data_IF_727738918946
#
_entry.id   IF_727738918946
#
_cell.length_a   1.000
_cell.length_b   1.000
_cell.length_c   1.000
_cell.angle_alpha   90.00
_cell.angle_beta   90.00
_cell.angle_gamma   90.00
#
_symmetry.space_group_name_H-M   'P 1'
#
loop_
_entity.id
_entity.type
_entity.pdbx_description
1 polymer ?
#
# COMPACT_ATOMS: atom_id res chain seq x y z
N UNK A 1 30.61 43.27 23.78
CA UNK A 1 30.53 42.03 22.93
C UNK A 1 31.21 40.86 23.74
N UNK A 2 30.32 39.73 24.58
CA UNK A 2 31.21 38.72 25.32
C UNK A 2 30.33 37.67 24.93
N UNK A 3 31.53 37.06 24.07
CA UNK A 3 31.37 35.80 23.13
C UNK A 3 31.35 34.83 24.58
N UNK A 4 30.00 33.96 24.11
CA UNK A 4 29.69 32.93 25.13
C UNK A 4 30.38 32.10 24.34
N UNK A 5 31.11 31.37 25.69
CA UNK A 5 31.75 30.36 25.71
C UNK A 5 30.51 29.64 25.12
N UNK A 6 30.56 28.37 24.02
CA UNK A 6 29.92 26.99 24.53
C UNK A 6 30.77 26.14 25.19
N UNK A 7 30.05 25.75 26.04
CA UNK A 7 30.43 24.57 27.13
C UNK A 7 30.21 22.95 26.31
N UNK A 8 31.07 22.64 25.55
CA UNK A 8 31.07 21.28 25.00
C UNK A 8 30.92 20.55 26.81
N UNK A 9 29.51 20.11 26.73
CA UNK A 9 29.31 18.87 28.00
C UNK A 9 30.39 17.64 27.00
N UNK A 10 30.95 17.09 27.05
CA UNK A 10 31.88 15.73 26.57
C UNK A 10 30.73 14.94 27.22
N UNK A 11 29.41 14.05 26.29
CA UNK A 11 28.67 14.13 26.93
C UNK A 11 28.47 12.16 26.00
N UNK A 12 29.26 10.90 26.34
CA UNK A 12 29.15 10.04 25.97
C UNK A 12 27.90 9.06 26.18
N UNK A 13 27.39 8.55 24.97
CA UNK A 13 26.45 8.05 25.16
C UNK A 13 26.83 6.09 24.78
N UNK A 14 26.21 5.03 25.46
CA UNK A 14 26.54 3.90 24.98
C UNK A 14 25.03 3.04 24.58
N UNK A 15 25.69 2.02 23.72
CA UNK A 15 24.20 1.13 23.24
C UNK A 15 23.50 0.65 24.39
N UNK A 16 22.28 0.20 24.42
CA UNK A 16 21.82 -0.54 25.75
C UNK A 16 21.52 -2.38 25.34
N UNK A 17 22.11 -3.14 24.90
CA UNK A 17 21.91 -3.70 23.85
C UNK A 17 21.32 -5.05 25.18
N UNK A 18 20.21 -6.37 24.28
CA UNK A 18 19.58 -6.81 24.48
C UNK A 18 19.95 -8.55 24.42
N UNK A 19 20.44 -9.58 25.26
CA UNK A 19 20.99 -10.22 24.65
C UNK A 19 20.21 -11.11 23.25
N UNK A 20 18.90 -10.77 22.40
CA UNK A 20 18.62 -11.40 21.63
C UNK A 20 19.60 -10.40 20.25
N UNK A 21 20.15 -9.63 20.24
CA UNK A 21 20.90 -8.76 19.28
C UNK A 21 21.34 -9.99 18.18
N UNK A 22 21.98 -10.57 18.64
CA UNK A 22 23.27 -11.13 17.72
C UNK A 22 22.21 -12.10 17.05
N UNK A 23 21.10 -12.13 16.89
CA UNK A 23 19.98 -13.47 16.52
C UNK A 23 18.88 -11.89 15.87
N UNK A 24 18.90 -10.64 15.64
CA UNK A 24 18.55 -10.38 15.00
C UNK A 24 19.13 -8.49 13.76
N UNK A 25 20.49 -9.12 14.23
CA UNK A 25 21.68 -8.29 13.20
C UNK A 25 21.99 -9.00 11.99
N UNK A 26 21.29 -10.56 12.14
CA UNK A 26 20.96 -10.89 10.81
C UNK A 26 20.21 -11.17 9.97
N UNK A 27 18.86 -10.25 9.94
CA UNK A 27 18.04 -9.46 9.09
C UNK A 27 18.55 -8.51 8.45
N UNK A 28 19.04 -8.49 7.99
CA UNK A 28 19.20 -7.50 6.77
C UNK A 28 17.44 -7.03 5.60
N UNK A 29 17.61 -5.43 5.70
CA UNK A 29 16.97 -5.52 4.77
C UNK A 29 16.80 -5.80 3.29
N UNK A 30 15.46 -6.46 2.88
CA UNK A 30 15.64 -6.80 1.03
C UNK A 30 15.58 -5.80 0.22
N UNK A 31 15.57 -4.54 0.47
CA UNK A 31 15.84 -3.18 -0.50
C UNK A 31 15.97 -1.80 0.05
N UNK A 32 16.35 -0.99 -0.17
CA UNK A 32 16.81 0.47 0.19
C UNK A 32 15.09 1.13 0.51
N UNK A 33 14.47 0.83 -0.33
CA UNK A 33 13.25 1.34 -0.07
C UNK A 33 12.61 0.44 0.89
N UNK A 34 12.56 -0.94 1.37
CA UNK A 34 12.17 -0.81 2.91
C UNK A 34 12.75 -0.61 4.01
N UNK A 35 14.31 -0.05 4.09
CA UNK A 35 14.76 0.31 4.66
C UNK A 35 14.14 1.77 5.10
N UNK A 36 14.06 2.70 4.34
CA UNK A 36 13.14 4.00 4.06
C UNK A 36 11.48 3.55 4.66
N UNK A 37 11.42 2.72 4.87
CA UNK A 37 9.73 2.63 5.08
C UNK A 37 9.83 2.08 6.41
N UNK A 38 11.08 1.60 6.95
CA UNK A 38 10.55 1.55 8.58
C UNK A 38 11.30 3.20 9.40
N UNK A 39 11.82 3.88 8.75
CA UNK A 39 12.04 5.18 9.21
C UNK A 39 10.86 6.03 9.32
N UNK A 40 9.60 5.60 8.09
CA UNK A 40 8.03 6.61 8.14
C UNK A 40 7.83 5.97 9.14
N UNK A 41 7.94 4.32 9.45
CA UNK A 41 7.66 3.54 10.63
C UNK A 41 7.44 4.39 11.81
N UNK A 42 8.38 4.52 11.74
CA UNK A 42 9.10 5.19 13.52
C UNK A 42 8.62 6.65 13.19
N UNK A 43 8.26 6.95 12.70
CA UNK A 43 7.44 8.43 12.00
C UNK A 43 5.72 8.39 12.68
N UNK A 44 5.47 7.57 12.21
CA UNK A 44 4.07 7.17 12.41
C UNK A 44 3.71 6.80 14.08
N UNK A 45 5.16 5.93 14.76
CA UNK A 45 4.93 5.62 15.61
C UNK A 45 5.10 6.78 16.53
N UNK A 46 6.02 7.86 16.22
CA UNK A 46 6.06 8.99 16.90
C UNK A 46 4.93 10.14 16.89
N UNK A 47 3.50 9.82 16.87
CA UNK A 47 2.50 10.49 16.05
C UNK A 47 2.78 11.76 15.28
N UNK A 48 3.99 11.19 14.47
CA UNK A 48 3.88 12.19 13.30
C UNK A 48 2.61 12.31 12.51
N UNK A 49 2.38 13.61 11.67
CA UNK A 49 0.95 13.37 10.71
C UNK A 49 1.90 13.96 9.19
N UNK A 50 3.11 14.36 9.89
CA UNK A 50 3.83 14.79 8.06
C UNK A 50 5.23 14.05 8.12
N UNK A 51 5.66 13.50 6.75
CA UNK A 51 6.89 12.76 7.16
C UNK A 51 7.29 13.24 5.62
N UNK A 52 8.08 14.11 5.41
CA UNK A 52 9.05 13.94 4.26
C UNK A 52 10.40 13.66 3.85
N UNK A 53 10.47 12.91 2.80
CA UNK A 53 11.73 12.31 2.11
C UNK A 53 12.63 12.99 1.47
N UNK A 54 13.67 13.10 1.67
CA UNK A 54 14.58 13.68 -0.14
C UNK A 54 15.51 12.46 -0.38
N UNK A 55 15.45 12.26 -1.49
CA UNK A 55 16.13 11.23 -2.28
C UNK A 55 17.19 12.00 -2.58
N UNK A 56 18.42 11.57 -2.97
CA UNK A 56 19.59 11.87 -3.76
C UNK A 56 19.72 12.24 -4.94
N UNK A 57 20.07 13.46 -5.66
CA UNK A 57 19.75 13.43 -7.09
C UNK A 57 20.65 12.17 -7.74
N UNK A 58 20.36 12.01 -9.06
CA UNK A 58 21.37 11.31 -9.75
C UNK A 58 22.70 11.55 -9.47
N UNK A 59 23.55 10.54 -9.79
CA UNK A 59 24.79 11.05 -9.87
C UNK A 59 25.12 11.57 -8.83
N UNK A 60 24.74 12.43 -7.89
CA UNK A 60 25.28 12.73 -6.66
C UNK A 60 25.56 12.55 -5.65
N UNK A 61 26.38 12.79 -4.58
CA UNK A 61 26.71 11.91 -3.08
C UNK A 61 25.74 12.60 -2.14
N UNK A 62 24.55 13.76 -2.51
CA UNK A 62 23.49 13.97 -1.51
C UNK A 62 23.37 12.74 -0.78
N UNK A 63 23.11 13.53 0.44
CA UNK A 63 22.26 12.47 1.46
C UNK A 63 20.77 11.86 1.55
N UNK A 64 20.68 11.42 1.92
CA UNK A 64 18.67 10.70 2.04
C UNK A 64 18.62 11.42 3.74
N UNK A 65 17.68 12.15 3.19
CA UNK A 65 16.76 13.12 4.46
C UNK A 65 15.33 12.97 4.94
N UNK A 66 15.20 12.31 6.28
CA UNK A 66 13.73 11.96 5.81
C UNK A 66 13.14 12.55 7.58
N UNK A 67 12.18 13.38 7.51
CA UNK A 67 11.83 14.12 8.38
C UNK A 67 10.55 14.13 8.79
N UNK A 68 9.92 14.13 10.18
CA UNK A 68 9.12 14.35 10.81
C UNK A 68 8.84 15.23 11.77
N UNK A 69 7.46 15.57 12.04
CA UNK A 69 6.89 16.45 13.09
C UNK A 69 6.21 15.49 14.18
N UNK A 70 6.44 14.71 14.41
CA UNK A 70 6.26 13.90 15.83
C UNK A 70 6.19 14.27 16.97
N UNK A 71 6.36 13.75 18.03
CA UNK A 71 7.07 13.82 19.44
C UNK A 71 8.20 14.23 19.92
N UNK A 72 9.26 14.36 18.97
CA UNK A 72 10.49 14.25 19.49
C UNK A 72 10.93 13.31 20.15
N UNK A 73 12.12 13.58 20.38
CA UNK A 73 13.04 12.92 21.47
C UNK A 73 13.63 13.66 22.71
N UNK A 74 13.60 13.72 23.93
CA UNK A 74 14.39 14.57 25.05
C UNK A 74 15.87 13.49 24.48
N UNK A 75 16.79 14.16 25.53
CA UNK A 75 18.19 13.73 25.64
C UNK A 75 18.20 12.17 26.47
N UNK A 76 17.26 12.13 27.57
CA UNK A 76 17.04 11.20 28.37
C UNK A 76 16.39 9.89 27.51
N UNK A 77 15.59 10.16 26.71
CA UNK A 77 14.79 9.38 25.74
C UNK A 77 15.72 8.60 24.68
N UNK A 78 16.42 9.80 24.15
CA UNK A 78 17.24 9.07 23.35
C UNK A 78 18.46 7.82 24.12
N UNK A 79 18.91 8.53 24.71
CA UNK A 79 19.98 7.40 25.82
C UNK A 79 19.43 6.63 26.51
N UNK A 80 17.68 6.57 27.19
CA UNK A 80 17.12 5.00 27.49
C UNK A 80 16.37 4.66 26.57
N UNK A 81 15.44 4.79 26.02
CA UNK A 81 14.85 4.27 24.86
C UNK A 81 14.81 4.18 23.60
N UNK A 82 15.84 5.07 23.05
CA UNK A 82 16.10 4.92 21.56
C UNK A 82 17.29 3.96 21.19
N UNK A 83 18.28 4.35 21.88
CA UNK A 83 19.27 3.18 22.04
C UNK A 83 19.46 2.12 22.54
N UNK A 84 18.35 1.86 23.57
CA UNK A 84 17.79 -0.09 23.96
C UNK A 84 17.76 -0.57 22.81
N UNK A 85 18.43 -1.77 22.47
CA UNK A 85 18.14 -2.67 21.18
C UNK A 85 16.97 -3.70 21.55
N UNK A 86 16.58 -4.17 20.30
CA UNK A 86 15.98 -5.03 20.53
C UNK A 86 14.59 -5.11 22.27
N UNK A 87 14.33 -3.94 22.61
CA UNK A 87 13.26 -3.22 23.39
C UNK A 87 11.60 -3.43 22.57
N UNK A 88 10.98 -4.63 23.64
CA UNK A 88 9.30 -4.47 22.90
C UNK A 88 8.92 -3.57 23.38
N UNK A 89 8.51 -2.27 22.26
CA UNK A 89 8.14 -1.15 22.64
C UNK A 89 6.65 -0.91 22.91
N UNK A 90 5.73 -2.41 22.56
CA UNK A 90 4.26 -2.64 22.98
C UNK A 90 4.28 -3.04 24.48
N UNK A 91 5.46 -3.40 25.13
CA UNK A 91 5.15 -3.89 26.58
C UNK A 91 5.04 -2.52 27.51
N UNK A 92 6.49 -1.56 27.14
CA UNK A 92 6.32 -0.38 27.53
C UNK A 92 5.78 0.85 27.43
N UNK A 93 5.09 0.79 25.81
CA UNK A 93 4.44 2.10 25.64
C UNK A 93 3.10 2.04 25.39
N UNK A 94 2.87 1.02 25.28
CA UNK A 94 1.52 0.47 24.85
C UNK A 94 1.38 -0.41 23.09
N UNK A 95 0.27 -0.84 22.86
CA UNK A 95 -0.34 -0.82 21.34
C UNK A 95 -0.68 0.26 20.25
N UNK A 96 -0.87 1.37 20.88
CA UNK A 96 -1.73 2.30 20.69
C UNK A 96 -0.36 3.72 21.08
N UNK A 97 0.03 4.66 19.87
CA UNK A 97 0.54 5.88 19.50
C UNK A 97 -0.83 6.60 20.58
N UNK A 98 -0.33 7.76 21.54
CA UNK A 98 -0.48 8.58 22.54
C UNK A 98 -1.61 9.39 21.88
N UNK A 99 -1.35 9.86 20.74
CA UNK A 99 -2.46 10.95 20.60
C UNK A 99 -2.98 10.94 19.34
N UNK A 100 -2.76 10.06 18.47
CA UNK A 100 -3.41 9.71 17.07
C UNK A 100 -4.27 8.15 17.48
N UNK A 101 -3.99 7.51 18.72
CA UNK A 101 -4.63 6.26 18.87
C UNK A 101 -4.52 5.08 18.14
N UNK A 102 -3.04 5.27 17.21
CA UNK A 102 -2.86 4.55 16.21
C UNK A 102 -2.04 3.36 16.58
N UNK A 103 -2.06 2.34 15.54
CA UNK A 103 -2.04 0.79 15.87
C UNK A 103 -0.08 0.88 15.77
N UNK A 104 0.51 1.19 16.67
CA UNK A 104 2.20 0.36 16.80
C UNK A 104 2.62 -0.06 15.81
N UNK A 105 3.60 0.17 14.80
CA UNK A 105 4.12 -0.62 13.80
C UNK A 105 5.62 -1.58 14.54
N UNK A 106 6.32 -0.75 15.12
CA UNK A 106 7.44 -1.06 15.70
C UNK A 106 7.47 -1.79 16.61
N UNK A 107 8.20 -3.51 16.23
CA UNK A 107 7.64 -4.57 16.76
C UNK A 107 8.98 -4.77 17.45
N UNK A 108 10.30 -4.94 17.05
CA UNK A 108 11.56 -5.68 17.11
C UNK A 108 12.78 -4.96 17.61
N UNK A 109 12.36 -3.18 17.91
CA UNK A 109 13.23 -2.14 18.65
C UNK A 109 14.57 -2.30 17.67
N UNK A 110 14.49 -2.47 16.26
CA UNK A 110 15.90 -2.28 15.37
C UNK A 110 15.50 -1.54 14.53
N UNK A 111 14.60 -1.43 13.94
CA UNK A 111 14.21 -0.62 13.34
C UNK A 111 14.74 0.60 12.60
N UNK A 112 14.62 1.49 13.59
CA UNK A 112 15.47 2.35 14.04
C UNK A 112 16.43 2.68 13.32
N UNK A 113 17.64 1.55 13.31
CA UNK A 113 18.93 1.57 12.49
C UNK A 113 18.71 1.00 11.33
N UNK A 114 17.89 1.40 10.77
CA UNK A 114 17.60 0.29 9.25
C UNK A 114 18.35 1.51 7.97
N UNK A 115 18.31 2.67 8.86
CA UNK A 115 19.09 3.64 7.73
C UNK A 115 20.63 3.09 7.63
N UNK A 116 21.21 2.39 8.66
CA UNK A 116 22.87 2.08 8.74
C UNK A 116 22.41 0.73 7.35
N UNK A 117 21.81 0.23 6.82
CA UNK A 117 21.48 -0.95 6.11
C UNK A 117 21.89 0.26 4.54
N UNK A 118 21.77 0.78 4.31
CA UNK A 118 22.26 1.76 3.20
C UNK A 118 22.77 2.74 3.21
N UNK A 119 23.35 2.99 4.79
CA UNK A 119 24.21 4.02 4.27
C UNK A 119 25.36 4.31 5.32
N UNK A 120 26.56 4.54 5.67
CA UNK A 120 27.92 4.41 6.52
C UNK A 120 27.39 5.33 8.13
N UNK A 121 27.15 6.44 7.64
CA UNK A 121 26.76 7.51 8.49
C UNK A 121 25.17 7.51 8.84
N UNK A 122 24.64 7.67 10.15
CA UNK A 122 23.02 8.36 10.14
C UNK A 122 23.01 9.47 11.01
N UNK A 123 22.89 10.14 11.14
CA UNK A 123 22.82 11.44 11.68
C UNK A 123 21.01 11.21 12.04
N UNK A 124 21.08 11.60 13.79
CA UNK A 124 19.36 11.48 13.78
C UNK A 124 19.37 12.86 14.85
N UNK A 125 18.58 13.75 14.20
CA UNK A 125 18.44 15.40 15.27
C UNK A 125 17.22 15.13 15.45
N UNK A 126 16.74 15.44 16.75
CA UNK A 126 15.73 15.87 17.02
C UNK A 126 15.39 16.71 18.13
N UNK A 127 14.26 17.46 18.40
CA UNK A 127 13.45 18.38 18.70
C UNK A 127 12.35 17.91 19.83
N UNK A 128 12.11 18.43 20.87
CA UNK A 128 11.08 18.30 21.89
C UNK A 128 11.13 19.26 23.39
N UNK A 129 10.18 19.71 23.02
CA UNK A 129 9.75 20.68 24.36
C UNK A 129 10.67 21.65 24.07
N UNK A 130 11.21 22.40 22.88
CA UNK A 130 12.21 23.48 22.33
C UNK A 130 13.91 23.14 22.98
N UNK A 131 13.71 21.90 23.29
CA UNK A 131 15.24 20.93 23.74
C UNK A 131 15.95 20.32 22.32
N UNK A 132 16.96 20.36 21.96
CA UNK A 132 17.48 20.04 20.42
C UNK A 132 18.67 18.69 20.98
N UNK A 133 18.61 17.64 20.50
CA UNK A 133 19.55 16.16 20.31
C UNK A 133 20.17 15.98 19.31
N UNK A 134 21.31 15.75 19.14
CA UNK A 134 22.01 14.99 17.61
C UNK A 134 22.53 14.33 18.29
N UNK A 135 22.34 13.06 17.77
CA UNK A 135 23.30 11.30 17.71
C UNK A 135 23.88 11.01 16.31
N UNK A 136 25.03 10.67 16.13
CA UNK A 136 25.48 10.17 15.00
C UNK A 136 25.96 9.02 15.41
N UNK A 137 25.43 8.00 14.11
CA UNK A 137 26.14 6.53 14.46
C UNK A 137 27.01 6.36 12.86
N UNK A 138 27.94 5.48 13.22
CA UNK A 138 28.76 5.38 12.40
C UNK A 138 29.16 3.84 12.02
N UNK A 139 28.74 3.67 10.98
CA UNK A 139 28.37 1.97 10.81
C UNK A 139 29.96 1.46 10.94
N UNK A 140 31.09 2.09 10.34
CA UNK A 140 32.38 1.36 10.34
C UNK A 140 33.07 1.58 11.99
N UNK A 141 32.87 2.33 12.60
CA UNK A 141 33.01 2.41 13.98
C UNK A 141 32.22 1.06 14.91
N UNK A 142 30.83 1.35 14.81
CA UNK A 142 30.37 0.09 15.21
C UNK A 142 30.36 -1.49 14.90
N UNK A 143 30.67 -1.64 13.55
CA UNK A 143 31.32 -2.64 13.33
C UNK A 143 32.75 -3.30 12.90
N UNK A 144 33.73 -2.59 13.21
CA UNK A 144 35.30 -2.70 12.61
C UNK A 144 35.72 -2.88 14.28
N UNK A 145 35.30 -2.83 15.35
CA UNK A 145 35.75 -3.07 16.88
C UNK A 145 35.25 -4.36 17.49
N UNK A 146 37.10 -4.98 18.16
CA UNK A 146 36.26 -6.24 18.65
C UNK A 146 35.94 -6.08 20.09
N UNK A 147 35.03 -4.24 20.29
CA UNK A 147 34.79 -4.36 21.78
C UNK A 147 33.11 -4.60 21.76
N UNK A 148 32.69 -4.90 22.79
CA UNK A 148 31.43 -5.00 23.00
C UNK A 148 30.77 -3.36 22.36
N UNK A 149 29.56 -3.79 22.20
CA UNK A 149 28.82 -2.96 21.46
C UNK A 149 28.34 -1.69 22.80
N UNK A 150 28.38 -1.90 23.73
CA UNK A 150 28.19 -1.23 24.92
C UNK A 150 29.14 -0.44 25.12
N UNK A 151 30.51 -0.97 25.23
CA UNK A 151 31.56 -0.02 25.44
C UNK A 151 32.02 1.17 24.15
N UNK A 152 31.51 1.00 23.36
CA UNK A 152 31.56 1.56 22.64
C UNK A 152 30.92 3.34 22.41
N UNK A 153 31.87 4.25 22.71
CA UNK A 153 31.04 5.60 22.88
C UNK A 153 30.14 6.01 21.41
N UNK A 154 28.99 6.77 21.86
CA UNK A 154 28.37 7.34 20.60
C UNK A 154 28.59 8.71 21.02
N UNK A 155 28.17 9.47 19.79
CA UNK A 155 28.76 10.79 19.38
C UNK A 155 27.09 11.26 20.25
N UNK A 156 26.58 11.86 20.88
CA UNK A 156 25.38 12.75 21.09
C UNK A 156 25.78 13.97 21.99
N UNK A 157 25.31 15.11 21.08
CA UNK A 157 25.51 16.62 21.55
C UNK A 157 23.92 16.80 21.97
N UNK A 158 23.83 17.99 22.89
CA UNK A 158 22.64 18.23 23.34
C UNK A 158 22.95 19.98 22.59
N UNK A 159 21.74 20.22 22.04
CA UNK A 159 22.28 21.43 21.60
C UNK A 159 21.26 22.30 22.26
N UNK A 160 21.99 23.79 22.00
CA UNK A 160 20.79 25.16 23.23
C UNK A 160 19.15 25.00 23.14
N UNK A 161 19.19 25.96 24.14
CA UNK A 161 17.22 25.86 22.99
C UNK A 161 17.09 25.98 21.44
N UNK A 162 16.36 25.81 21.14
CA UNK A 162 15.72 25.88 19.72
C UNK A 162 14.13 26.16 19.87
N UNK A 163 14.25 27.30 18.46
CA UNK A 163 12.57 27.61 18.23
C UNK A 163 12.28 26.94 17.34
N UNK A 164 12.64 25.41 17.39
CA UNK A 164 12.21 24.64 16.29
C UNK A 164 11.12 23.99 16.68
N UNK A 165 10.08 23.43 15.97
CA UNK A 165 8.84 22.17 16.26
C UNK A 165 9.59 21.05 16.98
N UNK A 166 8.87 20.51 17.46
CA UNK A 166 9.03 19.18 17.76
C UNK A 166 8.95 18.41 16.51
N UNK A 167 9.99 17.26 16.75
CA UNK A 167 10.14 16.17 15.42
C UNK A 167 11.36 15.64 15.50
N UNK A 168 11.72 14.63 14.20
CA UNK A 168 13.25 14.21 14.19
C UNK A 168 13.37 14.41 12.62
N UNK A 169 14.70 14.98 12.44
CA UNK A 169 15.22 14.34 11.65
C UNK A 169 16.13 13.43 11.15
N UNK A 170 16.26 12.46 10.57
CA UNK A 170 17.06 11.65 9.95
C UNK A 170 17.94 11.75 8.62
N UNK A 171 19.33 11.80 8.40
CA UNK A 171 19.96 12.30 7.06
C UNK A 171 20.97 11.18 7.74
N UNK A 172 21.13 10.46 6.44
CA UNK A 172 21.70 9.07 6.03
C UNK A 172 22.76 9.94 4.61
N UNK A 173 24.12 9.48 5.02
CA UNK A 173 25.45 10.21 4.39
C UNK A 173 26.61 8.63 4.32
N UNK A 174 27.00 8.79 3.20
CA UNK A 174 28.23 7.95 2.72
C UNK A 174 26.92 6.85 2.39
N UNK A 175 26.22 7.17 1.78
CA UNK A 175 25.80 6.08 0.91
C UNK A 175 26.03 4.75 0.09
N UNK A 176 25.64 3.77 0.70
CA UNK A 176 26.27 2.28 0.09
C UNK A 176 25.85 2.54 -1.51
N UNK A 177 27.09 2.60 -2.12
CA UNK A 177 27.19 2.52 -3.71
C UNK A 177 27.07 1.05 -3.94
N UNK A 178 26.76 -0.12 -3.55
CA UNK A 178 26.93 -1.41 -4.25
C UNK A 178 25.25 -1.57 -4.54
N UNK A 179 24.52 -0.80 -3.78
CA UNK A 179 23.13 -0.78 -3.40
C UNK A 179 22.63 -0.09 -4.58
N UNK A 180 21.44 -0.35 -5.06
CA UNK A 180 20.65 0.08 -5.78
C UNK A 180 19.77 1.19 -4.95
N UNK A 181 19.98 2.24 -5.42
CA UNK A 181 19.00 3.73 -4.60
C UNK A 181 17.49 3.40 -4.86
N UNK A 182 17.09 4.00 -3.68
CA UNK A 182 15.11 3.81 -4.05
C UNK A 182 14.75 4.65 -5.46
N UNK A 183 14.08 3.96 -6.20
CA UNK A 183 13.34 5.25 -7.33
C UNK A 183 12.10 5.60 -6.66
N UNK A 184 12.11 6.80 -6.74
CA UNK A 184 11.12 7.62 -6.27
C UNK A 184 9.98 6.81 -6.70
N UNK A 185 9.46 6.98 -7.79
CA UNK A 185 8.33 5.92 -8.10
C UNK A 185 8.27 4.72 -7.41
N UNK A 186 9.23 4.05 -7.30
CA UNK A 186 8.45 2.52 -6.09
C UNK A 186 8.61 3.30 -4.82
N UNK A 187 9.28 4.13 -4.17
CA UNK A 187 9.29 4.25 -2.88
C UNK A 187 8.20 4.92 -2.55
N UNK A 188 7.43 5.61 -3.66
CA UNK A 188 5.70 6.00 -3.50
C UNK A 188 5.02 4.79 -3.71
N UNK A 189 5.31 4.19 -4.82
CA UNK A 189 3.92 3.33 -4.41
C UNK A 189 4.02 2.34 -3.33
N UNK A 190 5.19 2.44 -2.90
CA UNK A 190 5.53 1.31 -1.38
C UNK A 190 4.64 1.52 -0.45
N UNK A 191 5.18 2.87 -0.20
CA UNK A 191 4.22 4.15 0.95
C UNK A 191 3.11 4.05 0.81
N UNK A 192 2.14 4.73 -0.45
CA UNK A 192 0.87 4.63 -0.89
C UNK A 192 -0.09 3.48 -0.21
N UNK A 193 0.78 2.09 -0.67
CA UNK A 193 0.25 1.43 -0.27
C UNK A 193 -0.63 0.68 1.17
N UNK A 194 0.65 1.15 1.94
CA UNK A 194 0.31 1.16 3.49
C UNK A 194 -0.22 2.06 4.14
N UNK A 195 0.26 3.49 3.25
CA UNK A 195 -0.23 4.69 4.15
C UNK A 195 -1.13 5.92 3.77
N UNK A 196 -1.19 5.50 2.13
CA UNK A 196 -2.28 6.11 1.59
C UNK A 196 -3.56 6.24 1.88
N UNK A 197 -4.22 5.68 2.36
CA UNK A 197 -6.00 6.04 3.11
C UNK A 197 -5.92 6.56 4.65
N UNK A 198 -4.64 6.99 4.97
CA UNK A 198 -4.27 7.01 6.60
C UNK A 198 -4.68 9.03 6.71
N UNK A 199 -5.84 8.86 6.93
CA UNK A 199 -6.71 10.49 7.69
C UNK A 199 -5.59 11.03 7.96
N UNK A 200 -5.10 11.21 8.79
CA UNK A 200 -4.17 12.33 9.82
C UNK A 200 -2.32 11.59 9.43
N UNK A 201 -2.27 11.52 8.37
CA UNK A 201 -0.71 10.89 8.27
C UNK A 201 -0.86 10.99 6.44
N UNK A 202 0.39 12.55 6.47
CA UNK A 202 0.97 12.74 4.49
C UNK A 202 2.32 12.12 4.73
N UNK A 203 2.85 12.14 3.67
CA UNK A 203 4.20 11.61 3.21
C UNK A 203 4.51 12.33 2.10
N UNK A 204 5.68 12.83 1.64
CA UNK A 204 6.06 14.08 0.92
C UNK A 204 7.73 13.45 0.15
N UNK A 205 7.42 12.88 -0.90
CA UNK A 205 9.21 12.16 -1.57
C UNK A 205 9.52 13.45 -2.75
N UNK A 206 10.54 14.27 -2.50
CA UNK A 206 11.08 15.04 -3.31
C UNK A 206 10.34 16.24 -3.14
N UNK A 207 9.72 16.67 -2.65
CA UNK A 207 8.53 17.65 -2.07
C UNK A 207 6.90 17.48 -2.75
N UNK A 208 6.54 16.25 -3.18
CA UNK A 208 5.70 15.92 -3.59
C UNK A 208 4.45 14.95 -2.65
N UNK A 209 3.33 15.25 -2.60
CA UNK A 209 2.83 14.66 -1.77
C UNK A 209 2.11 13.26 -2.21
N UNK A 210 2.42 11.95 -1.86
CA UNK A 210 2.32 10.92 -2.47
C UNK A 210 0.61 10.59 -2.50
N UNK A 211 0.01 9.71 -3.33
CA UNK A 211 -1.23 9.84 -3.82
C UNK A 211 -1.38 8.67 -4.31
N UNK A 212 -2.97 8.22 -5.28
CA UNK A 212 -3.15 7.53 -5.87
C UNK A 212 -3.12 6.74 -7.34
N UNK A 213 -1.94 8.25 -7.80
CA UNK A 213 -1.32 8.57 -9.42
C UNK A 213 -0.22 8.02 -9.14
N UNK A 214 0.43 8.07 -7.87
CA UNK A 214 1.56 6.69 -7.92
C UNK A 214 1.65 5.38 -8.01
N UNK A 215 -0.02 4.90 -7.86
CA UNK A 215 0.02 3.44 -8.18
C UNK A 215 0.27 3.35 -9.70
N UNK A 216 0.52 1.89 -9.36
CA UNK A 216 0.93 1.41 -10.84
C UNK A 216 -0.52 0.81 -11.26
N UNK A 217 -0.95 1.02 -12.62
CA UNK A 217 -1.94 1.07 -13.15
C UNK A 217 -2.70 2.15 -14.68
N UNK A 218 -3.80 2.04 -14.82
CA UNK A 218 -4.43 2.99 -15.79
C UNK A 218 -5.09 4.49 -14.94
N UNK A 219 -4.59 5.59 -15.51
CA UNK A 219 -5.23 6.23 -14.40
C UNK A 219 -6.24 6.65 -15.07
N UNK A 220 -7.46 7.73 -14.78
CA UNK A 220 -8.51 7.95 -15.88
C UNK A 220 -8.88 9.57 -14.73
N UNK A 221 -9.23 10.32 -15.31
CA UNK A 221 -9.61 11.75 -15.12
C UNK A 221 -10.54 12.17 -16.01
N UNK A 222 -12.20 12.95 -15.43
CA UNK A 222 -13.11 13.36 -15.85
C UNK A 222 -12.30 14.53 -16.81
N UNK A 223 -12.40 15.25 -18.00
CA UNK A 223 -12.35 16.33 -18.71
C UNK A 223 -13.25 17.27 -17.60
N UNK A 224 -12.53 18.40 -17.36
CA UNK A 224 -13.29 19.64 -16.96
C UNK A 224 -14.21 20.56 -17.99
N UNK A 225 -15.33 20.37 -18.27
CA UNK A 225 -15.86 21.60 -18.69
C UNK A 225 -15.25 22.78 -18.48
N UNK A 226 -15.19 23.82 -18.89
CA UNK A 226 -14.09 25.14 -18.65
C UNK A 226 -15.42 26.14 -17.73
N UNK A 227 -16.96 25.35 -18.43
CA UNK A 227 -17.99 26.59 -18.00
C UNK A 227 -18.90 25.63 -16.83
N UNK A 228 -18.30 24.86 -16.08
CA UNK A 228 -19.35 24.63 -15.03
C UNK A 228 -18.60 23.83 -14.18
N UNK A 229 -19.46 24.07 -12.72
CA UNK A 229 -19.07 23.27 -11.57
C UNK A 229 -18.66 22.15 -11.09
N UNK A 230 -18.00 21.85 -12.33
CA UNK A 230 -18.34 20.00 -12.46
C UNK A 230 -17.69 19.63 -11.22
N UNK A 231 -17.93 18.43 -10.85
CA UNK A 231 -17.20 17.77 -9.86
C UNK A 231 -15.80 16.92 -10.58
N UNK A 232 -14.97 17.19 -10.12
CA UNK A 232 -13.84 16.26 -10.19
C UNK A 232 -13.47 14.96 -10.26
N UNK A 233 -13.46 13.95 -10.70
CA UNK A 233 -13.41 12.75 -10.52
C UNK A 233 -12.11 12.14 -10.97
N UNK A 234 -10.97 12.04 -10.46
CA UNK A 234 -10.18 10.89 -10.64
C UNK A 234 -9.43 9.68 -10.14
N UNK A 235 -9.28 8.59 -10.70
CA UNK A 235 -8.83 7.10 -10.55
C UNK A 235 -7.97 6.49 -11.24
N UNK A 236 -7.40 5.60 -10.43
CA UNK A 236 -6.68 4.82 -10.96
C UNK A 236 -7.31 3.01 -11.26
N UNK A 237 -7.26 2.39 -11.66
CA UNK A 237 -7.37 1.21 -12.22
C UNK A 237 -5.64 0.46 -12.13
N UNK A 238 -5.74 -0.07 -10.69
CA UNK A 238 -4.33 -1.03 -10.26
C UNK A 238 -3.77 -2.36 -10.95
N UNK A 239 -3.03 -2.48 -11.37
CA UNK A 239 -2.82 -3.96 -11.66
C UNK A 239 -1.97 -4.52 -10.92
N UNK A 240 -1.79 -3.85 -9.70
CA UNK A 240 -0.47 -4.71 -8.53
C UNK A 240 -1.54 -6.14 -7.61
N UNK A 241 -0.62 -6.97 -8.18
CA UNK A 241 -0.35 -7.90 -7.21
C UNK A 241 -0.85 -8.10 -5.86
N UNK A 242 -0.25 -6.53 -5.48
CA UNK A 242 -0.44 -6.18 -4.10
C UNK A 242 -1.19 -5.01 -4.00
N UNK A 243 -2.16 -5.17 -3.59
CA UNK A 243 -3.64 -4.01 -3.83
C UNK A 243 -3.14 -3.36 -1.77
N UNK A 244 -3.25 -1.97 -2.54
CA UNK A 244 -3.15 -1.17 -1.67
C UNK A 244 -4.85 -1.18 -0.42
N UNK A 245 -4.61 -1.36 1.04
CA UNK A 245 -5.46 -0.88 2.32
C UNK A 245 -6.79 -0.31 1.64
N UNK A 246 -8.20 -0.17 1.63
CA UNK A 246 -9.06 0.46 1.61
C UNK A 246 -9.14 0.85 0.22
N UNK A 247 -9.63 0.19 -0.77
CA UNK A 247 -10.29 0.56 -2.22
C UNK A 247 -11.18 1.06 -2.24
N UNK A 248 -11.43 2.14 -3.44
CA UNK A 248 -12.63 2.70 -3.29
C UNK A 248 -12.23 4.58 -3.61
N UNK A 249 -13.51 4.84 -4.26
CA UNK A 249 -13.47 6.67 -4.15
C UNK A 249 -13.39 7.26 -3.34
N UNK A 250 -12.57 8.30 -2.47
CA UNK A 250 -12.52 9.65 -1.60
C UNK A 250 -13.66 10.44 -1.87
N UNK A 251 -14.76 10.91 -1.10
CA UNK A 251 -15.08 12.16 -1.66
C UNK A 251 -14.12 13.13 -0.82
N UNK A 252 -14.02 14.50 -1.47
CA UNK A 252 -13.40 16.07 -0.91
C UNK A 252 -14.22 16.95 -1.30
N UNK A 253 -15.20 17.46 0.02
CA UNK A 253 -15.68 18.66 -0.36
C UNK A 253 -14.75 19.58 0.07
N UNK A 254 -14.37 21.15 -1.02
CA UNK A 254 -13.67 22.24 -0.75
C UNK A 254 -12.50 21.66 -0.28
N UNK A 255 -11.49 20.05 -0.88
CA UNK A 255 -10.87 19.65 -0.35
C UNK A 255 -10.60 18.77 0.92
N UNK A 256 -11.73 18.61 1.29
CA UNK A 256 -11.53 17.90 3.07
C UNK A 256 -12.07 16.72 2.03
N UNK A 257 -11.60 15.70 3.41
CA UNK A 257 -12.06 14.46 3.02
C UNK A 257 -12.95 14.06 3.91
N UNK A 258 -14.40 13.85 3.08
CA UNK A 258 -15.84 13.16 4.04
C UNK A 258 -15.54 11.86 3.87
N UNK A 259 -15.99 10.85 5.34
CA UNK A 259 -16.06 10.15 5.06
C UNK A 259 -15.33 8.81 4.63
N UNK A 260 -15.72 7.76 4.21
CA UNK A 260 -14.69 6.37 4.13
C UNK A 260 -15.11 6.30 2.61
N UNK A 261 -14.06 5.08 1.73
CA UNK A 261 -13.81 5.67 0.15
C UNK A 261 -14.89 4.10 0.13
N UNK A 262 -15.61 4.90 -0.78
CA UNK A 262 -16.82 3.99 -0.82
C UNK A 262 -17.08 3.98 -3.04
N UNK A 263 -17.81 2.62 -3.28
CA UNK A 263 -17.66 2.69 -4.91
C UNK A 263 -19.06 3.18 -5.28
N UNK A 264 -19.71 4.13 -4.47
CA UNK A 264 -21.22 4.24 -4.83
C UNK A 264 -22.22 3.73 -5.06
N UNK A 265 -22.40 2.68 -4.63
CA UNK A 265 -23.22 1.57 -4.82
C UNK A 265 -22.65 0.46 -5.77
N UNK A 266 -21.42 0.83 -6.60
CA UNK A 266 -21.00 -0.58 -7.54
C UNK A 266 -20.83 -1.94 -7.07
N UNK A 267 -20.71 -1.66 -5.72
CA UNK A 267 -20.36 -3.12 -5.36
C UNK A 267 -21.58 -3.81 -5.31
N UNK A 268 -23.35 -3.86 -5.62
CA UNK A 268 -24.46 -4.40 -5.76
C UNK A 268 -24.24 -4.42 -7.19
N UNK A 269 -23.77 -4.11 -8.23
CA UNK A 269 -23.72 -4.31 -9.62
C UNK A 269 -23.31 -5.78 -10.27
N UNK A 270 -23.93 -7.05 -10.29
CA UNK A 270 -23.68 -7.69 -10.37
C UNK A 270 -23.06 -8.44 -12.06
N UNK A 271 -22.57 -7.38 -12.30
CA UNK A 271 -21.68 -6.95 -13.73
C UNK A 271 -20.15 -6.98 -13.54
N UNK A 272 -20.14 -5.97 -12.59
CA UNK A 272 -18.60 -6.01 -12.14
C UNK A 272 -17.90 -7.11 -11.02
N UNK A 273 -17.20 -7.78 -11.68
CA UNK A 273 -16.70 -8.84 -10.09
C UNK A 273 -16.04 -7.72 -9.00
N UNK A 274 -16.18 -8.35 -8.46
CA UNK A 274 -15.83 -7.67 -7.12
C UNK A 274 -14.17 -7.52 -7.01
N UNK A 275 -13.87 -8.51 -7.18
CA UNK A 275 -12.09 -8.26 -7.28
C UNK A 275 -11.50 -7.17 -8.68
N UNK A 276 -12.35 -6.47 -9.20
CA UNK A 276 -11.96 -5.60 -10.44
C UNK A 276 -12.60 -4.49 -9.72
N UNK A 277 -13.41 -3.99 -9.05
CA UNK A 277 -13.72 -2.95 -8.32
C UNK A 277 -12.89 -2.66 -7.18
N UNK A 278 -12.25 -4.42 -6.55
CA UNK A 278 -11.20 -3.49 -5.73
C UNK A 278 -9.44 -2.82 -5.91
N UNK A 279 -9.75 -2.61 -7.30
CA UNK A 279 -8.81 -2.36 -8.17
C UNK A 279 -8.60 -1.22 -8.24
N UNK A 280 -9.79 -0.45 -8.20
CA UNK A 280 -10.23 1.08 -8.19
C UNK A 280 -9.59 2.15 -6.83
N UNK A 281 -8.64 2.72 -7.20
CA UNK A 281 -8.18 3.68 -5.69
C UNK A 281 -8.60 5.56 -6.59
N UNK A 282 -9.21 6.45 -6.09
CA UNK A 282 -9.09 7.38 -6.51
C UNK A 282 -10.24 8.60 -5.76
N UNK A 283 -9.90 9.80 -5.62
CA UNK A 283 -11.06 11.16 -5.09
C UNK A 283 -11.86 11.70 -5.94
N UNK A 284 -13.03 12.27 -6.15
CA UNK A 284 -13.69 13.17 -6.06
C UNK A 284 -14.07 14.24 -5.65
N UNK A 285 -13.70 15.21 -5.90
CA UNK A 285 -14.12 16.69 -4.99
C UNK A 285 -15.09 17.42 -6.07
N UNK A 286 -15.93 17.80 -4.72
CA UNK A 286 -17.11 18.60 -4.84
C UNK A 286 -17.23 19.11 -4.12
N UNK A 287 -17.88 20.80 -4.89
CA UNK A 287 -18.11 22.42 -4.26
C UNK A 287 -18.67 22.15 -2.51
N UNK A 288 -18.79 22.69 -1.67
CA UNK A 288 -19.54 22.48 -0.64
C UNK A 288 -21.30 22.45 -1.49
N UNK A 289 -21.89 21.68 -1.39
CA UNK A 289 -23.48 21.28 -1.66
C UNK A 289 -24.80 21.32 -0.44
N UNK A 290 -25.26 22.43 -0.06
CA UNK A 290 -26.22 22.53 0.70
C UNK A 290 -26.83 21.02 1.21
N UNK A 291 -27.09 20.09 2.45
CA UNK A 291 -27.42 19.06 2.30
C UNK A 291 -26.79 17.77 2.06
N UNK A 292 -25.42 18.36 1.63
CA UNK A 292 -24.36 17.19 1.27
C UNK A 292 -23.33 16.11 2.58
N UNK A 293 -22.90 17.26 3.30
CA UNK A 293 -22.39 17.12 4.50
C UNK A 293 -23.00 16.61 5.56
N UNK A 294 -22.93 15.78 6.60
CA UNK A 294 -23.44 15.78 8.03
C UNK A 294 -22.72 17.02 8.78
N UNK A 295 -23.88 17.67 9.76
CA UNK A 295 -23.72 18.83 10.34
C UNK A 295 -22.24 18.66 10.81
N UNK A 296 -21.66 17.45 11.75
CA UNK A 296 -20.58 17.64 12.52
C UNK A 296 -19.19 17.12 11.49
N UNK A 297 -19.59 17.64 9.86
CA UNK A 297 -18.85 16.66 8.54
C UNK A 297 -17.60 15.22 8.89
N UNK A 298 -18.47 14.44 9.24
CA UNK A 298 -18.12 13.31 9.91
C UNK A 298 -18.82 12.39 8.95
N UNK A 299 -19.19 12.64 8.10
CA UNK A 299 -20.13 11.46 7.15
C UNK A 299 -20.70 12.52 6.20
N UNK A 300 -21.04 11.69 4.81
CA UNK A 300 -22.14 11.91 3.76
C UNK A 300 -23.72 11.94 4.24
N UNK A 301 -24.56 12.47 3.37
CA UNK A 301 -26.00 12.62 3.65
C UNK A 301 -26.03 12.11 2.26
N UNK A 302 -26.07 10.46 2.52
CA UNK A 302 -25.93 9.33 0.93
C UNK A 302 -28.08 9.57 0.42
N UNK A 303 -28.56 10.13 1.11
CA UNK A 303 -30.15 10.51 0.77
C UNK A 303 -30.26 11.52 0.02
N UNK A 304 -29.03 12.50 -0.24
CA UNK A 304 -29.61 14.20 -0.52
C UNK A 304 -29.30 13.61 -2.14
N UNK A 305 -29.86 14.64 -2.85
CA UNK A 305 -29.97 14.83 -4.16
C UNK A 305 -28.53 14.73 -4.70
N UNK A 306 -27.96 15.83 -3.85
CA UNK A 306 -26.35 15.93 -4.76
C UNK A 306 -25.37 14.78 -4.49
N UNK A 307 -25.49 14.05 -3.98
CA UNK A 307 -25.14 12.46 -3.46
C UNK A 307 -25.56 11.76 -4.54
N UNK A 308 -26.49 11.71 -4.61
CA UNK A 308 -26.91 10.79 -5.99
C UNK A 308 -26.51 11.47 -6.73
N UNK A 309 -26.37 12.62 -7.62
CA UNK A 309 -26.39 13.08 -8.74
C UNK A 309 -24.18 12.32 -8.80
N UNK A 310 -23.59 13.12 -7.83
CA UNK A 310 -22.32 12.38 -7.66
C UNK A 310 -22.02 11.02 -7.89
N UNK A 311 -22.70 10.33 -6.75
CA UNK A 311 -22.74 9.16 -7.11
C UNK A 311 -23.19 8.03 -8.45
N UNK A 312 -23.97 8.94 -8.99
CA UNK A 312 -24.24 8.58 -10.94
C UNK A 312 -22.99 8.45 -11.58
N UNK A 313 -22.83 9.77 -11.36
CA UNK A 313 -21.66 9.76 -12.05
C UNK A 313 -20.25 9.13 -11.98
N UNK A 314 -19.82 8.68 -10.63
CA UNK A 314 -18.81 7.90 -10.29
C UNK A 314 -19.27 6.66 -10.91
N UNK A 315 -20.27 5.98 -10.77
CA UNK A 315 -20.80 4.82 -11.06
C UNK A 315 -20.97 4.78 -12.63
N UNK A 316 -20.86 5.46 -13.79
CA UNK A 316 -20.94 5.66 -15.11
C UNK A 316 -19.16 5.87 -15.31
N UNK A 317 -18.92 6.43 -15.08
CA UNK A 317 -17.31 6.30 -15.64
C UNK A 317 -16.57 5.40 -14.77
N UNK A 318 -16.73 4.94 -13.70
CA UNK A 318 -15.96 3.46 -13.04
C UNK A 318 -16.40 2.69 -13.78
N UNK A 319 -17.81 2.60 -13.80
CA UNK A 319 -18.16 1.17 -14.69
C UNK A 319 -17.80 1.05 -16.33
N UNK A 320 -17.70 2.32 -16.73
CA UNK A 320 -17.07 2.41 -18.36
C UNK A 320 -15.70 2.09 -18.62
N UNK A 321 -14.97 2.40 -17.49
CA UNK A 321 -13.65 2.16 -17.44
C UNK A 321 -12.89 0.85 -16.93
N UNK A 322 -13.65 0.41 -15.42
CA UNK A 322 -13.51 -1.13 -15.88
C UNK A 322 -13.91 -1.75 -16.76
N UNK A 323 -15.11 -1.37 -17.56
CA UNK A 323 -15.21 -2.57 -18.67
C UNK A 323 -14.48 -2.82 -19.82
N UNK A 324 -13.76 -1.53 -19.23
CA UNK A 324 -12.92 -1.57 -20.60
C UNK A 324 -11.51 -2.03 -20.10
N UNK A 325 -11.10 -1.80 -19.17
CA UNK A 325 -10.17 -3.23 -18.71
C UNK A 325 -10.44 -4.30 -18.28
N UNK A 326 -11.37 -4.87 -18.10
CA UNK A 326 -11.67 -6.30 -18.16
C UNK A 326 -11.65 -6.87 -19.38
N UNK A 327 -12.32 -6.08 -20.36
CA UNK A 327 -12.07 -6.87 -21.96
C UNK A 327 -10.77 -6.81 -22.43
N UNK A 328 -9.54 -5.88 -21.79
CA UNK A 328 -8.05 -5.95 -22.09
C UNK A 328 -7.54 -7.09 -21.35
N UNK A 329 -8.00 -6.97 -19.84
CA UNK A 329 -7.20 -8.25 -19.20
C UNK A 329 -7.49 -9.86 -20.06
N UNK A 330 -9.09 -9.92 -20.31
CA UNK A 330 -9.86 -11.18 -20.63
C UNK A 330 -8.97 -11.14 -22.09
N UNK A 331 -8.57 -10.17 -22.82
CA UNK A 331 -7.53 -10.89 -24.07
C UNK A 331 -6.87 -11.02 -23.74
N UNK A 332 -5.58 -10.11 -22.91
CA UNK A 332 -4.70 -10.87 -22.44
C UNK A 332 -4.54 -11.95 -21.59
N UNK A 333 -5.45 -12.56 -21.17
CA UNK A 333 -5.40 -13.52 -20.49
C UNK A 333 -6.41 -15.11 -21.86
N UNK A 334 -6.97 -14.75 -21.96
CA UNK A 334 -6.99 -15.54 -23.88
C UNK A 334 -5.70 -15.77 -24.69
N UNK A 335 -4.79 -14.63 -24.73
CA UNK A 335 -3.97 -15.10 -26.04
C UNK A 335 -2.54 -15.75 -25.36
N UNK A 336 -2.43 -15.93 -23.25
CA UNK A 336 -1.65 -16.62 -22.54
C UNK A 336 -2.04 -17.76 -23.03
N UNK A 337 -3.77 -18.19 -22.75
CA UNK A 337 -3.74 -19.89 -22.87
C UNK A 337 -4.03 -19.99 -24.37
N UNK A 338 -4.15 -19.30 -25.39
CA UNK A 338 -4.70 -19.39 -26.84
C UNK A 338 -3.66 -20.44 -27.38
N UNK A 339 -2.55 -20.86 -26.82
CA UNK A 339 -2.02 -22.39 -27.50
C UNK A 339 -2.73 -23.36 -26.95
N UNK A 340 -3.39 -23.72 -25.83
CA UNK A 340 -3.74 -25.04 -25.09
C UNK A 340 -5.32 -24.68 -25.87
N UNK A 341 -5.76 -23.92 -25.72
CA UNK A 341 -7.31 -23.72 -26.15
C UNK A 341 -7.26 -23.44 -27.59
N UNK A 342 -6.42 -23.47 -28.34
CA UNK A 342 -6.50 -24.00 -30.14
C UNK A 342 -6.06 -24.82 -30.57
N UNK A 343 -5.60 -25.83 -29.57
CA UNK A 343 -5.22 -26.96 -29.84
C UNK A 343 -6.12 -28.02 -29.79
N UNK A 344 -7.17 -27.59 -28.33
CA UNK A 344 -8.36 -28.44 -27.89
C UNK A 344 -9.14 -27.80 -29.10
N UNK A 345 -9.56 -26.27 -29.28
CA UNK A 345 -10.71 -26.37 -29.98
C UNK A 345 -10.73 -27.16 -32.05
N UNK A 346 -9.29 -27.02 -32.21
CA UNK A 346 -8.92 -27.93 -32.70
C UNK A 346 -9.34 -29.64 -33.40
N UNK A 347 -9.29 -29.99 -32.09
CA UNK A 347 -10.11 -31.49 -31.88
C UNK A 347 -11.52 -31.16 -31.76
N UNK A 348 -12.26 -30.22 -31.67
CA UNK A 348 -13.83 -29.99 -31.72
C UNK A 348 -14.55 -30.37 -33.32
N UNK A 349 -15.11 -31.23 -33.81
CA UNK A 349 -16.07 -30.89 -34.36
C UNK A 349 -16.58 -29.16 -34.94
N UNK A 350 -16.32 -28.53 -36.87
CA UNK A 350 -16.50 -27.41 -36.41
C UNK A 350 -17.82 -26.94 -36.18
N UNK A 351 -18.63 -27.54 -35.86
CA UNK A 351 -20.48 -27.02 -35.77
C UNK A 351 -20.06 -26.85 -33.79
N UNK A 352 -19.27 -27.18 -33.20
CA UNK A 352 -19.30 -26.96 -31.71
C UNK A 352 -18.09 -26.00 -31.44
N UNK A 353 -17.24 -25.58 -32.43
CA UNK A 353 -16.22 -25.07 -32.15
C UNK A 353 -16.72 -23.15 -32.18
N UNK A 354 -17.31 -22.97 -32.75
CA UNK A 354 -18.27 -21.27 -32.41
C UNK A 354 -19.09 -21.18 -31.22
N UNK A 355 -19.71 -22.20 -30.39
CA UNK A 355 -20.33 -22.52 -29.12
C UNK A 355 -19.31 -22.31 -28.11
N UNK A 356 -18.09 -23.11 -28.44
CA UNK A 356 -16.89 -23.20 -27.63
C UNK A 356 -16.61 -21.93 -27.10
N UNK A 357 -15.84 -21.60 -28.32
CA UNK A 357 -15.05 -19.66 -28.46
C UNK A 357 -16.08 -18.80 -27.60
N UNK A 358 -17.57 -18.88 -28.03
CA UNK A 358 -18.31 -18.07 -27.39
C UNK A 358 -18.15 -18.35 -25.38
N UNK A 359 -18.43 -19.43 -25.23
CA UNK A 359 -18.87 -19.81 -23.61
C UNK A 359 -17.25 -19.86 -23.13
N UNK A 360 -16.21 -20.01 -23.82
CA UNK A 360 -15.05 -19.44 -23.09
C UNK A 360 -15.02 -18.08 -22.68
N UNK A 361 -15.36 -17.37 -23.76
CA UNK A 361 -15.47 -15.79 -23.39
C UNK A 361 -16.32 -15.47 -22.08
N UNK A 362 -17.24 -16.05 -21.76
CA UNK A 362 -18.40 -15.87 -20.67
C UNK A 362 -17.20 -16.44 -19.54
N UNK A 363 -16.50 -17.90 -19.55
CA UNK A 363 -15.91 -18.53 -18.85
C UNK A 363 -14.62 -17.27 -18.21
N UNK A 364 -13.85 -16.81 -18.96
CA UNK A 364 -12.83 -15.97 -19.05
C UNK A 364 -13.31 -14.63 -17.96
N UNK A 365 -14.40 -14.16 -18.97
CA UNK A 365 -14.87 -12.68 -17.72
C UNK A 365 -15.44 -13.29 -16.93
N UNK A 366 -16.12 -14.25 -16.32
CA UNK A 366 -16.62 -14.38 -15.18
C UNK A 366 -15.86 -14.87 -13.82
N UNK A 367 -14.64 -15.89 -14.61
CA UNK A 367 -13.45 -16.11 -13.46
C UNK A 367 -12.29 -15.50 -13.35
N UNK A 368 -12.30 -14.35 -14.04
CA UNK A 368 -11.59 -12.89 -13.70
C UNK A 368 -10.63 -13.26 -13.18
N UNK A 369 -9.20 -12.93 -12.55
CA UNK A 369 -8.54 -12.42 -11.22
C UNK A 369 -8.10 -14.07 -11.29
N UNK A 370 -8.94 -14.81 -11.36
CA UNK A 370 -8.17 -16.31 -10.79
C UNK A 370 -6.88 -16.47 -11.63
N UNK A 371 -5.83 -17.62 -10.68
CA UNK A 371 -4.14 -17.78 -11.51
C UNK A 371 -4.66 -18.38 -12.67
N UNK A 372 -3.71 -18.21 -13.70
CA UNK A 372 -3.63 -18.98 -14.87
C UNK A 372 -3.75 -20.59 -15.14
N UNK A 373 -3.41 -21.28 -13.73
CA UNK A 373 -3.61 -22.72 -14.05
C UNK A 373 -4.86 -23.26 -13.60
N UNK A 374 -5.85 -22.10 -12.61
CA UNK A 374 -7.40 -22.76 -12.34
C UNK A 374 -8.23 -22.31 -13.05
N UNK A 375 -7.63 -21.43 -14.32
CA UNK A 375 -8.61 -21.16 -15.47
C UNK A 375 -8.31 -22.08 -16.41
N UNK A 376 -7.33 -22.55 -17.05
CA UNK A 376 -6.86 -23.41 -17.53
C UNK A 376 -7.52 -24.29 -16.97
N UNK A 377 -7.53 -25.22 -15.89
CA UNK A 377 -8.56 -26.28 -15.67
C UNK A 377 -9.86 -25.88 -16.19
N UNK A 378 -10.45 -24.80 -15.82
CA UNK A 378 -12.47 -24.43 -15.92
C UNK A 378 -11.92 -24.69 -17.48
N UNK A 379 -11.29 -23.81 -18.27
CA UNK A 379 -11.33 -23.89 -19.67
C UNK A 379 -11.12 -25.57 -20.13
N UNK A 380 -10.40 -26.53 -19.95
CA UNK A 380 -10.42 -28.08 -20.27
C UNK A 380 -11.68 -28.61 -19.85
N UNK A 381 -11.66 -28.65 -18.20
CA UNK A 381 -13.77 -29.25 -18.52
C UNK A 381 -14.60 -28.40 -18.64
N UNK A 382 -14.69 -27.27 -19.47
CA UNK A 382 -15.78 -26.65 -20.14
C UNK A 382 -15.46 -27.20 -21.59
N UNK A 383 -14.02 -27.38 -22.42
CA UNK A 383 -14.07 -28.23 -23.33
C UNK A 383 -14.53 -29.61 -23.51
N UNK A 384 -14.21 -30.21 -22.53
CA UNK A 384 -14.68 -31.71 -22.29
C UNK A 384 -15.64 -31.76 -22.15
N UNK A 385 -16.75 -31.17 -21.04
CA UNK A 385 -17.97 -31.11 -21.39
C UNK A 385 -19.19 -30.92 -22.93
N UNK A 386 -18.70 -30.12 -23.70
CA UNK A 386 -18.75 -29.24 -25.02
C UNK A 386 -18.63 -30.80 -25.84
N UNK A 387 -17.25 -31.34 -25.43
CA UNK A 387 -16.88 -32.47 -26.52
C UNK A 387 -17.95 -33.64 -26.26
N UNK A 388 -18.50 -33.76 -25.20
CA UNK A 388 -19.28 -34.98 -24.41
C UNK A 388 -21.15 -34.16 -25.88
N UNK A 389 -21.37 -35.57 -26.43
CA UNK A 389 -23.03 -35.14 -27.27
C UNK A 389 -23.68 -35.00 -26.36
N UNK A 390 -23.91 -35.71 -24.72
CA UNK A 390 -24.87 -35.32 -24.03
C UNK A 390 -25.41 -34.01 -23.40
N UNK A 391 -23.94 -33.46 -23.06
CA UNK A 391 -23.62 -32.03 -22.14
C UNK A 391 -23.89 -31.05 -23.47
N UNK A 392 -23.93 -31.36 -24.57
CA UNK A 392 -24.04 -30.50 -25.84
C UNK A 392 -25.59 -30.11 -25.82
N UNK A 393 -26.36 -30.72 -25.70
CA UNK A 393 -28.03 -30.16 -25.77
C UNK A 393 -28.49 -29.36 -24.57
N UNK A 394 -27.72 -29.94 -23.41
CA UNK A 394 -27.83 -28.77 -21.92
C UNK A 394 -27.65 -27.80 -22.05
N UNK A 395 -26.43 -27.41 -22.58
CA UNK A 395 -25.49 -25.84 -22.72
C UNK A 395 -25.96 -25.01 -24.09
N UNK A 396 -26.52 -25.90 -24.93
CA UNK A 396 -27.08 -25.10 -26.24
C UNK A 396 -28.67 -24.92 -25.92
N UNK A 397 -29.75 -25.40 -24.71
CA UNK A 397 -30.89 -25.18 -24.27
C UNK A 397 -30.33 -23.70 -23.08
N UNK A 398 -29.79 -23.34 -22.91
CA UNK A 398 -29.23 -22.43 -22.10
C UNK A 398 -29.10 -20.69 -23.06
N UNK A 399 -28.37 -21.14 -24.03
CA UNK A 399 -28.25 -20.02 -24.79
C UNK A 399 -29.68 -19.43 -25.36
N UNK A 400 -31.09 -20.67 -25.16
CA UNK A 400 -31.99 -20.01 -25.60
C UNK A 400 -33.21 -19.37 -24.52
N UNK A 401 -32.77 -19.22 -23.50
CA UNK A 401 -33.64 -18.81 -22.18
C UNK A 401 -32.72 -17.54 -21.45
N UNK A 402 -33.33 -16.60 -21.60
CA UNK A 402 -32.84 -15.38 -20.63
C UNK A 402 -32.53 -15.54 -19.34
N UNK A 403 -31.35 -15.14 -19.36
CA UNK A 403 -31.27 -14.60 -17.86
C UNK A 403 -30.85 -15.25 -16.72
N UNK A 404 -30.97 -16.59 -16.61
CA UNK A 404 -30.72 -17.44 -15.31
C UNK A 404 -29.93 -18.25 -14.98
N UNK A 405 -28.84 -18.33 -14.50
CA UNK A 405 -27.49 -18.61 -14.48
C UNK A 405 -27.67 -20.49 -14.10
N UNK A 406 -26.59 -21.08 -15.22
CA UNK A 406 -26.51 -22.25 -14.51
C UNK A 406 -25.07 -22.32 -13.96
N UNK A 407 -25.11 -21.76 -12.53
CA UNK A 407 -24.11 -21.41 -11.52
C UNK A 407 -24.29 -22.92 -10.47
N UNK A 408 -25.30 -23.74 -10.65
CA UNK A 408 -26.10 -24.75 -10.31
C UNK A 408 -25.29 -26.05 -10.47
N UNK A 409 -24.87 -26.04 -12.10
CA UNK A 409 -24.42 -27.07 -12.60
C UNK A 409 -22.90 -27.25 -12.25
N UNK A 410 -21.99 -25.88 -12.32
CA UNK A 410 -20.60 -25.88 -12.22
C UNK A 410 -20.21 -26.35 -10.96
N UNK A 411 -21.14 -26.00 -10.23
CA UNK A 411 -21.22 -25.92 -8.70
C UNK A 411 -21.21 -27.12 -8.41
N UNK A 412 -22.10 -28.22 -8.88
CA UNK A 412 -22.48 -29.55 -8.38
C UNK A 412 -21.06 -30.59 -8.98
N UNK A 413 -20.62 -30.27 -9.71
CA UNK A 413 -19.12 -30.94 -10.66
C UNK A 413 -18.07 -30.45 -9.85
N UNK A 414 -18.03 -29.69 -8.76
CA UNK A 414 -16.62 -28.94 -7.68
C UNK A 414 -16.79 -29.32 -7.03
N UNK A 415 -17.71 -29.80 -6.06
CA UNK A 415 -18.61 -30.58 -4.49
C UNK A 415 -18.28 -31.93 -4.50
N UNK A 416 -18.33 -32.72 -5.50
CA UNK A 416 -18.13 -33.74 -5.18
C UNK A 416 -16.33 -34.64 -5.43
N UNK A 417 -15.55 -33.95 -5.37
CA UNK A 417 -14.49 -34.28 -5.35
C UNK A 417 -13.61 -33.84 -4.18
N UNK A 418 -14.11 -33.81 -2.89
CA UNK A 418 -13.99 -33.31 -1.83
C UNK A 418 -14.34 -34.87 -0.34
N UNK A 419 -15.30 -35.80 -1.24
CA UNK A 419 -15.81 -36.60 -0.53
C UNK A 419 -15.69 -38.10 -0.70
N UNK A 420 -14.34 -38.52 -1.27
CA UNK A 420 -13.67 -39.70 -1.08
C UNK A 420 -12.48 -40.38 -0.96
N UNK A 421 -12.44 -40.67 0.95
CA UNK A 421 -11.42 -40.85 2.01
C UNK A 421 -11.74 -41.31 3.36
N UNK A 422 -12.68 -41.56 3.51
CA UNK A 422 -13.17 -42.33 4.60
C UNK A 422 -13.96 -43.97 4.95
N UNK A 423 -12.29 -44.75 4.69
CA UNK A 423 -13.18 -46.07 4.91
C UNK A 423 -13.64 -46.64 6.14
N UNK A 424 -14.56 -47.34 6.74
CA UNK A 424 -14.48 -47.79 7.68
C UNK A 424 -13.74 -49.35 8.15
N UNK A 425 -12.52 -48.93 8.99
CA UNK A 425 -11.84 -50.61 9.60
C UNK A 425 -13.21 -51.29 10.26
N UNK A 426 -13.04 -52.28 9.93
CA UNK A 426 -13.56 -53.57 10.64
C UNK A 426 -11.86 -54.10 10.83
#
# INVERSE_FOLDING_TARGET
MTLGYIEFMDSSANFLVNPRLTRLLGETYRSSEAALKELVDNAWDADANTVSIKLPKPMTHDPIVVQDNGCGMSESQLRQEYLEIARDKRRTQGARTPKYNRKTKGRKGIGKFAGLSIATEMRLDSIKDGAACRLTLDKVKLTNTDDDLETIPLELEVLSETQGRDGTTVVLSDLDQTLNFPRPEILKQLLYREYGREQDFSIIVDGEEIGFKDLSGAHFQNKRDEDALSNRLSFTITDEKSKPKSPGIVLRVDGKVVGKPSFFGLEDDQEIPSKLLRSVFGEIEVPDTPGLVTADWGGVNESSKAYEEIAEQVRLMVKEKLSITHKRQISAQKARLQKQINARLAQLPENKREFAEKALQRILGRFYGESDERIGVIVDVALDAIELDGYWAVLGRVDKRDSHCPASVLQAGICNGDQLGTRPDV
#
